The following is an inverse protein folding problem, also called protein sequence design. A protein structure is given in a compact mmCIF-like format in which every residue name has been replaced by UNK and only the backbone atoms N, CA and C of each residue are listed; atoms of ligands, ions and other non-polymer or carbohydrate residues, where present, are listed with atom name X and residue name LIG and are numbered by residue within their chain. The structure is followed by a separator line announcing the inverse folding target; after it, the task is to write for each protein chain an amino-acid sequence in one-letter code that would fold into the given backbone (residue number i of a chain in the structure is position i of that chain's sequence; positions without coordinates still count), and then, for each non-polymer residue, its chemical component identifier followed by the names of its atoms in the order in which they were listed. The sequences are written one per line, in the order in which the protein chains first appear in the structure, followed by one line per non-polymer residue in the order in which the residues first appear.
data_IF_689077685606
#
_entry.id   IF_689077685606
#
_cell.length_a   1.000
_cell.length_b   1.000
_cell.length_c   1.000
_cell.angle_alpha   90.00
_cell.angle_beta   90.00
_cell.angle_gamma   90.00
#
_symmetry.space_group_name_H-M   'P 1'
#
loop_
_entity.id
_entity.type
_entity.pdbx_description
1 polymer ?
#
# COMPACT_ATOMS: atom_id res chain seq x y z
N UNK A 1 -21.38 -6.65 -5.74
CA UNK A 1 -20.24 -5.94 -5.19
C UNK A 1 -19.61 -7.56 -4.05
N UNK A 2 -20.67 -8.16 -3.05
CA UNK A 2 -20.02 -8.91 -2.28
C UNK A 2 -19.24 -10.05 -2.96
N UNK A 3 -19.52 -10.30 -4.44
CA UNK A 3 -19.20 -11.57 -4.88
C UNK A 3 -17.70 -11.10 -5.63
N UNK A 4 -17.64 -10.08 -6.45
CA UNK A 4 -16.24 -9.28 -6.76
C UNK A 4 -15.08 -9.30 -6.05
N UNK A 5 -15.20 -8.89 -4.49
CA UNK A 5 -14.51 -9.22 -3.68
C UNK A 5 -13.45 -10.16 -3.24
N UNK A 6 -13.74 -11.28 -4.02
CA UNK A 6 -13.45 -12.44 -3.37
C UNK A 6 -12.56 -13.13 -4.90
N UNK A 7 -12.50 -12.38 -5.90
CA UNK A 7 -11.52 -12.66 -7.33
C UNK A 7 -10.07 -12.11 -7.32
N UNK A 8 -9.79 -11.29 -6.45
CA UNK A 8 -8.70 -10.15 -6.71
C UNK A 8 -7.43 -10.89 -5.79
N UNK A 9 -7.35 -12.02 -4.89
CA UNK A 9 -6.55 -12.65 -4.34
C UNK A 9 -5.99 -14.05 -4.42
N UNK A 10 -6.53 -14.87 -5.42
CA UNK A 10 -6.57 -16.42 -5.86
C UNK A 10 -5.52 -16.42 -7.14
N UNK A 11 -4.20 -16.48 -6.08
CA UNK A 11 -3.57 -18.02 -7.25
C UNK A 11 -4.21 -19.10 -6.41
N UNK A 12 -5.15 -20.05 -7.21
CA UNK A 12 -5.46 -21.02 -6.63
C UNK A 12 -4.59 -21.80 -6.22
N UNK A 13 -5.04 -22.73 -4.85
CA UNK A 13 -4.10 -23.48 -4.75
C UNK A 13 -3.87 -24.99 -5.07
N UNK A 14 -5.04 -24.92 -6.15
CA UNK A 14 -4.44 -26.06 -7.26
C UNK A 14 -3.49 -26.12 -7.64
N UNK A 15 -2.31 -27.46 -7.72
CA UNK A 15 -1.18 -27.69 -7.86
C UNK A 15 -1.38 -27.69 -9.31
N UNK A 16 -2.37 -28.00 -9.94
CA UNK A 16 -2.59 -28.18 -11.25
C UNK A 16 -3.05 -26.81 -12.28
N UNK A 17 -3.63 -25.89 -11.99
CA UNK A 17 -4.01 -24.67 -12.62
C UNK A 17 -3.51 -23.28 -11.63
N UNK A 18 -2.40 -22.70 -13.17
CA UNK A 18 -2.51 -21.20 -12.24
C UNK A 18 -3.88 -20.39 -12.81
N UNK A 19 -4.28 -19.42 -12.10
CA UNK A 19 -4.67 -18.08 -12.59
C UNK A 19 -4.04 -16.79 -12.65
N UNK A 20 -3.86 -16.19 -13.47
CA UNK A 20 -3.75 -15.19 -13.90
C UNK A 20 -4.22 -13.83 -14.37
N UNK A 21 -5.12 -12.80 -13.58
CA UNK A 21 -5.93 -11.80 -13.64
C UNK A 21 -5.34 -10.80 -14.53
N UNK A 22 -5.99 -10.22 -15.27
CA UNK A 22 -5.46 -9.05 -16.34
C UNK A 22 -6.94 -8.06 -16.63
N UNK A 23 -6.73 -7.26 -17.28
CA UNK A 23 -8.14 -6.41 -17.90
C UNK A 23 -7.94 -5.38 -16.99
N UNK A 24 -8.87 -4.45 -16.85
CA UNK A 24 -8.77 -2.93 -16.20
C UNK A 24 -9.53 -3.37 -15.27
N UNK A 25 -10.27 -4.00 -14.35
CA UNK A 25 -10.56 -4.36 -13.27
C UNK A 25 -9.44 -5.49 -12.69
N UNK A 26 -8.58 -6.09 -12.91
CA UNK A 26 -7.74 -6.65 -12.91
C UNK A 26 -6.38 -6.16 -12.11
N UNK A 27 -6.10 -5.13 -13.11
CA UNK A 27 -5.15 -4.16 -13.10
C UNK A 27 -5.53 -2.17 -11.82
N UNK A 28 -6.65 -2.86 -11.40
CA UNK A 28 -7.03 -2.17 -10.47
C UNK A 28 -8.55 -0.81 -11.05
N UNK A 29 -8.00 -0.69 -12.45
CA UNK A 29 -8.95 0.87 -12.69
C UNK A 29 -10.49 -0.12 -12.95
N UNK A 30 -11.53 0.77 -12.04
CA UNK A 30 -12.61 0.07 -11.86
C UNK A 30 -13.20 1.60 -12.45
N UNK A 31 -14.13 1.38 -14.09
CA UNK A 31 -14.60 2.54 -14.55
C UNK A 31 -15.91 1.82 -14.77
N UNK A 32 -16.51 2.56 -15.70
CA UNK A 32 -17.58 2.01 -15.72
C UNK A 32 -17.67 1.57 -17.12
N UNK A 33 -17.81 0.15 -17.17
CA UNK A 33 -17.34 -1.02 -18.02
C UNK A 33 -16.17 -1.57 -18.38
N UNK A 34 -15.47 -1.48 -17.00
CA UNK A 34 -14.24 -2.14 -16.53
C UNK A 34 -14.76 -3.95 -16.43
N UNK A 35 -13.46 -4.39 -17.25
CA UNK A 35 -13.48 -6.16 -17.57
C UNK A 35 -12.52 -6.69 -16.54
N UNK A 36 -12.78 -7.93 -16.46
CA UNK A 36 -11.67 -8.68 -15.64
C UNK A 36 -11.46 -9.39 -16.52
N UNK A 37 -10.31 -9.56 -17.28
CA UNK A 37 -9.38 -11.09 -17.88
C UNK A 37 -8.81 -11.88 -16.93
N UNK A 38 -9.06 -13.35 -17.15
CA UNK A 38 -8.11 -14.18 -16.81
C UNK A 38 -7.93 -15.58 -17.52
N UNK A 39 -6.60 -15.49 -17.12
CA UNK A 39 -5.88 -16.28 -18.29
C UNK A 39 -5.65 -18.05 -17.41
N UNK A 40 -6.62 -19.07 -17.64
CA UNK A 40 -5.81 -20.27 -16.43
C UNK A 40 -5.12 -20.93 -17.94
N UNK A 41 -3.85 -21.61 -16.56
CA UNK A 41 -3.17 -21.91 -17.35
C UNK A 41 -2.45 -23.30 -16.71
N UNK A 42 -2.69 -24.50 -17.73
CA UNK A 42 -2.71 -25.86 -17.15
C UNK A 42 -1.58 -26.74 -17.25
N UNK A 43 -0.68 -27.49 -15.84
CA UNK A 43 0.17 -27.40 -15.33
C UNK A 43 -0.26 -29.11 -15.76
N UNK A 44 -0.97 -29.85 -15.82
CA UNK A 44 -0.69 -31.15 -16.33
C UNK A 44 -0.60 -31.16 -18.07
N UNK A 45 -0.19 -29.91 -18.82
CA UNK A 45 0.15 -29.69 -20.25
C UNK A 45 1.35 -28.85 -19.68
N UNK A 46 2.86 -29.87 -20.85
CA UNK A 46 3.85 -29.00 -20.92
C UNK A 46 4.41 -29.04 -22.72
N UNK A 47 4.42 -27.40 -22.88
CA UNK A 47 4.55 -27.70 -24.12
C UNK A 47 6.81 -26.67 -24.38
N UNK A 48 6.68 -27.69 -25.35
CA UNK A 48 8.41 -26.95 -25.46
C UNK A 48 8.26 -26.68 -27.40
N UNK A 49 9.53 -25.95 -27.30
CA UNK A 49 10.06 -25.72 -28.80
C UNK A 49 11.06 -26.54 -29.69
N UNK A 50 12.36 -26.39 -28.39
CA UNK A 50 13.62 -27.59 -29.57
C UNK A 50 14.15 -28.41 -28.53
N UNK A 51 14.19 -28.04 -27.33
CA UNK A 51 15.11 -29.25 -26.47
C UNK A 51 13.58 -30.07 -25.95
N UNK A 52 13.78 -31.85 -26.66
CA UNK A 52 12.76 -32.58 -26.02
C UNK A 52 13.56 -32.93 -24.29
N UNK A 53 12.18 -32.80 -23.65
CA UNK A 53 12.35 -32.85 -22.29
C UNK A 53 12.12 -34.07 -21.68
N UNK A 54 12.68 -34.79 -20.79
CA UNK A 54 12.79 -36.07 -19.85
C UNK A 54 11.12 -36.05 -19.58
N UNK A 55 10.61 -36.76 -20.20
CA UNK A 55 8.89 -37.31 -20.17
C UNK A 55 8.79 -37.72 -18.58
N UNK A 56 8.20 -36.95 -17.63
CA UNK A 56 7.55 -37.59 -16.70
C UNK A 56 6.12 -37.93 -17.11
N UNK A 57 5.48 -39.36 -16.52
CA UNK A 57 4.58 -40.07 -16.56
C UNK A 57 3.42 -39.09 -15.99
N UNK A 58 3.26 -37.78 -15.43
CA UNK A 58 2.09 -37.16 -14.80
C UNK A 58 1.65 -36.40 -15.92
N UNK A 59 2.31 -36.08 -16.94
CA UNK A 59 2.44 -34.68 -17.83
C UNK A 59 2.31 -34.92 -18.98
N UNK A 60 1.53 -34.18 -19.73
CA UNK A 60 1.32 -34.35 -21.21
C UNK A 60 2.32 -33.11 -21.93
N UNK A 61 2.82 -33.68 -22.99
CA UNK A 61 3.61 -33.11 -23.79
C UNK A 61 3.47 -32.96 -25.39
N UNK A 62 3.31 -31.52 -25.43
CA UNK A 62 3.35 -30.96 -26.69
C UNK A 62 4.43 -30.40 -27.32
N UNK A 63 4.78 -30.72 -28.74
CA UNK A 63 5.70 -29.91 -29.26
C UNK A 63 5.12 -28.93 -30.24
N UNK A 64 6.70 -27.28 -30.51
CA UNK A 64 5.96 -26.40 -31.13
C UNK A 64 6.55 -26.76 -32.78
N UNK A 65 5.90 -26.95 -33.67
CA UNK A 65 5.62 -26.65 -35.22
C UNK A 65 5.82 -25.04 -35.57
N UNK A 66 6.70 -24.76 -35.73
CA UNK A 66 7.01 -23.04 -36.31
C UNK A 66 7.09 -22.97 -37.41
N UNK A 67 7.66 -24.17 -38.28
CA UNK A 67 7.77 -23.99 -39.93
C UNK A 67 6.49 -23.99 -40.40
N UNK A 68 6.52 -22.75 -41.42
CA UNK A 68 5.18 -22.64 -42.18
C UNK A 68 4.11 -22.02 -41.59
N UNK A 69 3.83 -21.60 -40.00
CA UNK A 69 3.01 -20.99 -39.61
C UNK A 69 2.57 -19.43 -39.58
N UNK A 70 1.99 -18.77 -39.56
CA UNK A 70 1.82 -17.05 -39.58
C UNK A 70 2.16 -16.51 -38.21
N UNK A 71 2.74 -15.44 -38.35
CA UNK A 71 3.76 -14.87 -37.36
C UNK A 71 2.45 -15.01 -35.88
N UNK A 72 3.03 -15.21 -34.65
CA UNK A 72 1.70 -15.08 -33.40
C UNK A 72 1.20 -16.44 -33.37
N UNK A 73 1.42 -17.40 -34.24
CA UNK A 73 0.63 -19.01 -34.52
C UNK A 73 1.71 -19.95 -34.43
N UNK A 74 1.52 -21.13 -33.60
CA UNK A 74 2.01 -22.37 -33.80
C UNK A 74 1.11 -23.42 -33.79
N UNK A 75 1.11 -24.47 -34.56
CA UNK A 75 0.90 -25.67 -34.54
C UNK A 75 1.49 -26.49 -33.06
N UNK A 76 0.94 -27.38 -32.20
CA UNK A 76 1.29 -28.30 -30.98
C UNK A 76 1.12 -29.72 -31.52
N UNK A 77 2.42 -30.64 -31.49
CA UNK A 77 2.29 -31.68 -31.86
C UNK A 77 2.13 -32.57 -30.82
N UNK A 78 1.30 -33.44 -30.42
CA UNK A 78 1.25 -34.62 -28.91
C UNK A 78 2.74 -35.67 -28.99
N UNK A 79 3.67 -35.44 -28.26
CA UNK A 79 4.73 -36.19 -28.18
C UNK A 79 4.50 -37.50 -27.49
N UNK A 80 4.04 -37.32 -25.91
CA UNK A 80 3.39 -37.70 -24.53
C UNK A 80 2.43 -37.84 -24.10
N UNK A 81 1.64 -38.73 -23.70
CA UNK A 81 0.54 -38.72 -22.95
C UNK A 81 0.58 -39.19 -21.40
N UNK A 82 -0.24 -38.19 -20.60
CA UNK A 82 -0.04 -39.11 -18.67
C UNK A 82 -1.29 -39.78 -19.47
N UNK A 83 -0.76 -40.97 -18.57
CA UNK A 83 -1.82 -42.12 -18.76
C UNK A 83 -3.27 -41.86 -18.34
N UNK A 84 -2.82 -41.25 -16.77
CA UNK A 84 -3.84 -41.10 -15.93
C UNK A 84 -5.01 -39.90 -16.97
N UNK A 85 -4.52 -39.34 -17.74
CA UNK A 85 -5.37 -38.25 -18.36
C UNK A 85 -5.56 -38.38 -20.10
N UNK A 86 -5.40 -39.51 -20.71
CA UNK A 86 -4.98 -40.00 -21.66
C UNK A 86 -6.67 -39.61 -23.07
N UNK A 87 -7.68 -39.87 -21.63
CA UNK A 87 -8.89 -39.87 -22.82
C UNK A 87 -9.60 -38.38 -22.58
N UNK A 88 -9.07 -37.57 -21.52
CA UNK A 88 -9.20 -36.30 -21.95
C UNK A 88 -8.53 -35.38 -23.22
N UNK A 89 -7.21 -35.76 -23.39
CA UNK A 89 -6.12 -35.39 -24.28
C UNK A 89 -6.42 -36.09 -25.23
N UNK A 90 -6.83 -37.00 -25.75
CA UNK A 90 -7.41 -37.18 -27.12
C UNK A 90 -8.68 -36.58 -27.55
N UNK A 91 -9.50 -36.67 -26.75
CA UNK A 91 -10.58 -35.75 -26.89
C UNK A 91 -10.54 -34.18 -27.14
N UNK A 92 -9.21 -33.70 -27.10
CA UNK A 92 -9.02 -32.37 -27.14
C UNK A 92 -7.93 -32.25 -28.65
N UNK A 93 -7.91 -33.38 -29.32
CA UNK A 93 -6.73 -33.28 -30.30
C UNK A 93 -7.27 -34.26 -31.51
N UNK A 94 -6.62 -34.19 -32.68
CA UNK A 94 -7.19 -34.33 -33.71
C UNK A 94 -5.95 -35.07 -34.90
N UNK A 95 -6.25 -36.04 -35.46
CA UNK A 95 -4.81 -36.57 -35.99
C UNK A 95 -4.94 -36.03 -37.68
N UNK A 96 -3.64 -35.54 -37.95
CA UNK A 96 -3.67 -35.27 -39.54
C UNK A 96 -2.19 -35.85 -39.79
N UNK A 97 -2.61 -36.55 -41.24
CA UNK A 97 -1.07 -36.98 -41.52
C UNK A 97 -0.21 -38.13 -40.89
N UNK A 98 -0.78 -38.54 -40.26
CA UNK A 98 -0.23 -39.54 -39.19
C UNK A 98 0.55 -38.71 -38.14
N UNK A 99 0.45 -37.38 -37.20
CA UNK A 99 0.50 -36.89 -36.67
C UNK A 99 -0.57 -36.50 -35.39
N UNK A 100 -0.95 -36.74 -34.27
CA UNK A 100 -1.90 -36.00 -33.12
C UNK A 100 -1.67 -34.52 -33.19
N UNK A 101 -2.50 -33.77 -33.21
CA UNK A 101 -2.06 -32.43 -33.39
C UNK A 101 -2.94 -31.87 -31.71
N UNK A 102 -2.78 -30.42 -31.53
CA UNK A 102 -3.88 -29.86 -30.25
C UNK A 102 -4.64 -29.19 -30.90
N UNK A 103 -6.49 -29.47 -31.19
CA UNK A 103 -7.21 -28.51 -31.44
C UNK A 103 -7.97 -27.62 -30.41
N UNK A 104 -7.36 -26.24 -30.83
CA UNK A 104 -8.03 -24.96 -30.07
C UNK A 104 -9.75 -25.14 -30.18
N UNK A 105 -10.28 -25.41 -31.33
CA UNK A 105 -11.74 -25.99 -31.50
C UNK A 105 -12.20 -26.56 -30.86
N UNK A 106 -11.51 -27.84 -30.74
CA UNK A 106 -11.75 -28.86 -29.68
C UNK A 106 -11.94 -28.30 -28.31
N UNK A 107 -10.81 -27.75 -27.87
CA UNK A 107 -10.89 -27.37 -26.56
C UNK A 107 -11.92 -26.30 -26.07
N UNK A 108 -11.92 -25.44 -27.19
CA UNK A 108 -13.12 -24.41 -26.77
C UNK A 108 -14.96 -25.32 -26.90
N UNK A 109 -14.82 -25.85 -27.83
CA UNK A 109 -16.13 -26.61 -27.42
C UNK A 109 -16.22 -27.52 -25.99
N UNK A 110 -15.18 -28.16 -25.85
CA UNK A 110 -15.20 -28.81 -24.29
C UNK A 110 -15.34 -27.95 -23.21
N UNK A 111 -15.25 -26.49 -23.73
CA UNK A 111 -15.00 -25.37 -22.27
C UNK A 111 -16.57 -25.13 -22.67
N UNK A 112 -17.20 -24.93 -23.30
CA UNK A 112 -18.47 -24.69 -23.84
C UNK A 112 -19.77 -25.63 -23.51
N UNK A 113 -18.87 -26.89 -23.52
CA UNK A 113 -20.09 -28.29 -23.18
C UNK A 113 -19.81 -27.98 -21.47
N UNK A 114 -19.29 -27.33 -20.32
CA UNK A 114 -19.21 -27.46 -19.00
C UNK A 114 -19.86 -26.20 -18.54
N UNK A 115 -19.64 -25.13 -19.24
CA UNK A 115 -19.80 -23.55 -18.75
C UNK A 115 -20.90 -22.90 -19.88
N UNK A 116 -21.18 -21.99 -19.52
CA UNK A 116 -22.61 -21.37 -20.07
C UNK A 116 -21.66 -20.06 -20.41
N UNK A 117 -20.97 -20.38 -21.52
CA UNK A 117 -19.89 -18.92 -21.84
C UNK A 117 -20.39 -18.74 -23.47
N UNK A 118 -19.92 -17.46 -23.63
CA UNK A 118 -19.89 -17.29 -25.45
C UNK A 118 -18.23 -17.34 -26.14
N UNK A 119 -18.11 -17.87 -26.67
CA UNK A 119 -17.03 -17.71 -27.28
C UNK A 119 -16.13 -16.17 -28.40
N UNK A 120 -15.40 -15.50 -27.76
CA UNK A 120 -14.96 -13.90 -28.07
C UNK A 120 -13.31 -14.44 -28.77
N UNK A 121 -13.43 -14.82 -29.64
CA UNK A 121 -11.90 -14.95 -30.50
C UNK A 121 -10.85 -16.22 -29.42
N UNK A 122 -9.81 -15.84 -28.76
CA UNK A 122 -9.54 -16.93 -28.61
C UNK A 122 -10.08 -17.29 -26.62
N UNK A 123 -10.91 -16.55 -26.65
CA UNK A 123 -11.53 -16.70 -24.92
C UNK A 123 -13.06 -16.96 -25.19
N UNK A 124 -13.41 -17.05 -23.47
CA UNK A 124 -14.50 -17.41 -23.17
C UNK A 124 -15.36 -15.84 -22.51
N UNK A 125 -16.09 -15.39 -23.00
CA UNK A 125 -16.64 -14.77 -22.19
C UNK A 125 -18.27 -15.05 -21.45
N UNK A 126 -17.94 -14.63 -20.29
CA UNK A 126 -19.33 -15.29 -19.22
C UNK A 126 -21.09 -14.30 -19.85
N UNK A 127 -21.86 -14.71 -19.71
CA UNK A 127 -23.24 -14.23 -20.12
C UNK A 127 -23.26 -12.87 -20.20
N UNK A 128 -22.37 -11.95 -19.02
CA UNK A 128 -22.55 -10.92 -18.40
C UNK A 128 -21.76 -9.84 -18.85
N UNK A 129 -20.95 -10.50 -19.66
CA UNK A 129 -19.88 -9.65 -20.47
C UNK A 129 -18.75 -9.07 -19.45
N UNK A 130 -18.42 -9.72 -18.33
CA UNK A 130 -17.64 -8.72 -17.25
C UNK A 130 -16.60 -9.88 -16.87
N UNK A 131 -16.41 -10.97 -17.56
CA UNK A 131 -15.45 -11.85 -16.93
C UNK A 131 -15.01 -12.46 -18.70
N UNK A 132 -13.59 -12.31 -19.59
CA UNK A 132 -13.33 -13.06 -20.60
C UNK A 132 -12.01 -14.14 -19.58
N UNK A 133 -12.52 -15.12 -20.18
CA UNK A 133 -11.50 -16.24 -19.48
C UNK A 133 -10.68 -16.76 -20.96
N UNK A 134 -9.31 -16.72 -21.06
CA UNK A 134 -8.55 -17.28 -21.74
C UNK A 134 -7.55 -18.91 -20.89
N UNK A 135 -7.42 -19.93 -22.13
CA UNK A 135 -6.76 -20.97 -21.42
C UNK A 135 -5.57 -21.30 -21.84
N UNK A 136 -4.85 -21.22 -21.30
CA UNK A 136 -3.20 -21.47 -21.51
C UNK A 136 -2.49 -22.70 -21.33
N UNK A 137 -1.58 -22.78 -21.99
CA UNK A 137 -0.47 -24.17 -21.57
C UNK A 137 0.35 -24.18 -21.07
N UNK A 138 1.33 -24.70 -20.01
CA UNK A 138 2.30 -24.01 -19.74
C UNK A 138 3.87 -24.13 -20.79
N UNK A 139 4.23 -23.57 -20.65
CA UNK A 139 5.93 -23.31 -21.84
C UNK A 139 6.74 -22.87 -20.51
N UNK A 140 8.06 -23.60 -20.01
CA UNK A 140 8.61 -23.63 -18.98
C UNK A 140 10.21 -22.47 -19.84
N UNK A 141 10.05 -22.59 -21.32
CA UNK A 141 10.97 -22.12 -21.98
C UNK A 141 10.33 -20.64 -22.46
N UNK A 142 11.17 -19.38 -22.76
CA UNK A 142 10.53 -18.50 -23.69
C UNK A 142 10.90 -18.91 -25.57
N UNK A 143 9.80 -19.07 -26.02
CA UNK A 143 9.91 -19.07 -27.38
C UNK A 143 11.00 -18.36 -28.40
N UNK A 144 11.78 -18.71 -29.08
CA UNK A 144 13.06 -18.11 -29.67
C UNK A 144 12.23 -17.06 -30.64
N UNK A 145 11.16 -16.63 -30.71
CA UNK A 145 10.49 -15.28 -31.29
C UNK A 145 10.16 -14.08 -30.33
N UNK A 146 10.04 -14.83 -29.02
CA UNK A 146 9.67 -13.96 -27.96
C UNK A 146 11.06 -12.88 -27.70
N UNK A 147 12.53 -13.61 -27.85
CA UNK A 147 13.66 -13.35 -27.01
C UNK A 147 13.85 -11.76 -27.36
N UNK A 148 13.49 -11.40 -28.66
CA UNK A 148 13.48 -10.01 -28.52
C UNK A 148 12.91 -8.91 -28.25
N UNK A 149 11.51 -9.47 -27.57
CA UNK A 149 11.05 -8.55 -26.67
C UNK A 149 10.99 -8.55 -25.29
N UNK A 150 11.70 -9.59 -25.18
CA UNK A 150 12.06 -9.86 -22.98
C UNK A 150 13.63 -9.21 -23.11
N UNK A 151 14.17 -9.19 -24.44
CA UNK A 151 15.93 -9.04 -23.90
C UNK A 151 16.10 -7.09 -24.47
N UNK A 152 14.46 -6.62 -24.59
CA UNK A 152 14.40 -5.02 -24.74
C UNK A 152 15.18 -4.11 -23.44
N UNK A 153 16.19 -3.48 -23.34
CA UNK A 153 16.54 -2.56 -22.18
C UNK A 153 15.96 -1.82 -21.40
N UNK A 154 15.80 -1.58 -20.29
CA UNK A 154 15.25 -0.81 -19.49
C UNK A 154 15.66 1.02 -19.59
N UNK A 155 16.41 1.17 -20.44
CA UNK A 155 17.27 2.18 -20.75
C UNK A 155 16.83 3.34 -21.87
N UNK A 156 15.77 2.98 -22.47
CA UNK A 156 15.28 3.90 -23.35
C UNK A 156 13.54 3.87 -22.92
N UNK A 157 12.88 4.46 -23.57
CA UNK A 157 11.60 4.77 -23.65
C UNK A 157 11.70 4.72 -25.19
N UNK A 158 10.44 3.24 -25.67
CA UNK A 158 10.00 2.60 -26.90
C UNK A 158 10.72 4.37 -28.31
N UNK A 159 11.00 4.30 -29.08
CA UNK A 159 11.59 5.07 -29.80
C UNK A 159 10.20 5.68 -30.82
N UNK A 160 9.93 6.61 -31.02
CA UNK A 160 8.55 7.40 -31.67
C UNK A 160 7.82 6.38 -32.80
N UNK A 161 9.01 5.48 -33.49
CA UNK A 161 8.91 4.87 -34.59
C UNK A 161 7.97 3.70 -34.32
N UNK A 162 8.28 3.04 -32.65
CA UNK A 162 8.01 1.79 -32.56
C UNK A 162 6.15 1.98 -32.04
N UNK A 163 5.67 3.12 -32.07
CA UNK A 163 4.69 4.13 -31.41
C UNK A 163 3.49 4.20 -32.65
N UNK A 164 4.03 3.50 -33.65
CA UNK A 164 2.89 3.95 -34.75
C UNK A 164 2.81 2.94 -35.58
N UNK A 165 3.48 1.39 -35.19
CA UNK A 165 3.51 0.06 -35.89
C UNK A 165 2.79 -0.68 -34.84
N UNK A 166 2.77 -0.38 -33.29
CA UNK A 166 2.35 -1.33 -32.57
C UNK A 166 1.31 -0.47 -31.68
N UNK A 167 0.73 0.21 -32.33
CA UNK A 167 -0.14 1.26 -30.96
C UNK A 167 -1.38 0.37 -31.19
N UNK A 168 -1.54 0.28 -29.89
CA UNK A 168 -2.77 -0.83 -29.06
C UNK A 168 -4.10 0.24 -29.32
N UNK A 169 -4.11 1.73 -29.44
CA UNK A 169 -4.67 2.46 -29.59
C UNK A 169 -4.98 3.23 -31.56
N UNK A 170 -4.48 2.42 -32.05
CA UNK A 170 -4.70 3.28 -33.90
C UNK A 170 -5.96 1.96 -34.06
N UNK A 171 -6.74 2.82 -35.01
CA UNK A 171 -7.26 2.30 -35.54
C UNK A 171 -8.86 2.03 -34.42
N UNK A 172 -8.64 1.58 -32.98
CA UNK A 172 -9.69 1.72 -31.90
C UNK A 172 -10.47 2.91 -31.77
N UNK A 173 -9.68 4.14 -31.67
CA UNK A 173 -10.11 5.51 -31.12
C UNK A 173 -10.20 6.42 -32.54
N UNK A 174 -11.11 6.37 -33.45
CA UNK A 174 -11.25 7.05 -34.62
C UNK A 174 -12.54 7.85 -34.42
N UNK A 175 -12.81 8.85 -35.36
CA UNK A 175 -13.90 9.86 -35.55
C UNK A 175 -14.69 10.27 -33.89
N UNK A 176 -15.84 10.54 -33.40
CA UNK A 176 -16.22 11.28 -32.90
C UNK A 176 -15.67 10.46 -31.33
N UNK A 177 -15.46 8.97 -31.08
CA UNK A 177 -14.92 8.77 -29.74
C UNK A 177 -13.31 9.56 -29.37
N UNK A 178 -12.54 9.48 -30.66
CA UNK A 178 -11.08 9.99 -30.10
C UNK A 178 -11.54 12.12 -30.20
N UNK A 179 -12.50 12.36 -30.83
CA UNK A 179 -12.83 13.66 -29.94
C UNK A 179 -13.25 13.63 -28.87
N UNK A 180 -14.27 12.77 -28.17
CA UNK A 180 -14.47 12.24 -27.00
C UNK A 180 -13.50 12.32 -25.61
N UNK A 181 -12.57 11.22 -26.38
CA UNK A 181 -11.41 11.14 -25.42
C UNK A 181 -10.60 12.71 -25.51
N UNK A 182 -10.19 13.07 -26.46
CA UNK A 182 -9.41 14.38 -26.53
C UNK A 182 -10.33 15.29 -26.02
N UNK A 183 -11.44 15.65 -25.81
CA UNK A 183 -12.11 16.98 -25.19
C UNK A 183 -12.21 16.05 -23.88
N UNK A 184 -12.57 15.24 -23.09
CA UNK A 184 -12.47 14.46 -21.49
C UNK A 184 -10.48 14.42 -20.86
N UNK A 185 -9.58 14.13 -21.99
CA UNK A 185 -8.22 14.62 -21.55
C UNK A 185 -8.27 16.43 -21.42
N UNK A 186 -8.63 17.15 -22.76
CA UNK A 186 -8.42 18.73 -21.92
C UNK A 186 -8.95 19.22 -20.96
N UNK A 187 -10.65 18.45 -20.71
CA UNK A 187 -11.32 19.16 -19.13
C UNK A 187 -10.27 18.49 -18.46
N UNK A 188 -9.87 17.57 -18.21
CA UNK A 188 -9.11 17.13 -17.24
C UNK A 188 -7.91 17.52 -17.07
N UNK A 189 -7.17 18.06 -18.41
CA UNK A 189 -6.11 18.90 -18.14
C UNK A 189 -5.99 20.14 -17.62
N UNK A 190 -7.31 21.13 -18.11
CA UNK A 190 -7.74 22.49 -17.17
C UNK A 190 -7.91 21.88 -16.09
N UNK A 191 -8.57 21.27 -15.60
CA UNK A 191 -8.81 20.69 -13.81
C UNK A 191 -7.12 21.08 -13.06
N UNK A 192 -6.45 20.43 -14.00
CA UNK A 192 -4.49 20.47 -13.19
C UNK A 192 -4.22 19.91 -12.59
N UNK A 193 -3.88 19.95 -10.98
CA UNK A 193 -3.86 18.46 -10.18
C UNK A 193 -5.10 17.92 -9.70
N UNK A 194 -6.57 19.23 -9.49
CA UNK A 194 -7.81 18.58 -9.05
C UNK A 194 -8.44 17.60 -10.27
N UNK A 195 -7.63 17.29 -11.04
CA UNK A 195 -8.55 15.94 -12.22
C UNK A 195 -8.18 14.88 -11.29
N UNK A 196 -7.10 15.09 -10.55
CA UNK A 196 -6.81 13.49 -9.30
C UNK A 196 -8.00 13.03 -9.25
N UNK A 197 -8.70 14.35 -8.26
CA UNK A 197 -9.69 14.26 -7.55
C UNK A 197 -10.89 13.39 -8.02
N UNK A 198 -10.99 13.44 -9.57
CA UNK A 198 -12.20 12.66 -10.43
C UNK A 198 -11.82 10.86 -10.42
N UNK A 199 -10.96 10.92 -10.01
CA UNK A 199 -9.98 9.42 -10.26
C UNK A 199 -11.24 8.86 -8.98
N UNK A 200 -11.62 7.63 -9.16
CA UNK A 200 -12.60 6.80 -8.43
C UNK A 200 -11.90 6.43 -7.50
N UNK A 201 -10.64 5.69 -7.82
CA UNK A 201 -9.48 5.65 -6.66
C UNK A 201 -9.68 6.65 -5.27
N UNK A 202 -9.91 7.69 -5.91
CA UNK A 202 -9.49 8.48 -4.94
C UNK A 202 -10.73 9.44 -4.53
N UNK A 203 -12.02 9.38 -4.97
CA UNK A 203 -12.93 9.97 -5.11
C UNK A 203 -13.85 8.99 -3.44
N UNK A 204 -13.18 8.48 -3.19
CA UNK A 204 -13.61 7.79 -1.81
C UNK A 204 -13.19 8.72 -0.52
N UNK A 205 -12.03 9.33 -0.88
CA UNK A 205 -11.97 10.86 -0.09
C UNK A 205 -12.99 12.10 -0.35
N UNK A 206 -14.53 12.08 -1.02
CA UNK A 206 -14.61 13.32 -1.82
C UNK A 206 -15.78 13.31 -1.33
N UNK A 207 -16.60 12.74 -0.39
CA UNK A 207 -18.21 12.84 0.24
C UNK A 207 -18.29 13.77 1.07
N UNK A 208 -17.00 14.37 2.09
CA UNK A 208 -17.02 15.43 2.48
C UNK A 208 -15.76 16.57 2.10
N UNK A 209 -15.78 16.25 0.53
CA UNK A 209 -14.84 17.66 -0.01
C UNK A 209 -15.61 18.23 -0.75
N UNK A 210 -16.85 18.01 -1.30
CA UNK A 210 -18.39 18.44 -2.06
C UNK A 210 -18.92 19.99 -0.92
N UNK A 211 -18.21 20.11 0.35
CA UNK A 211 -18.86 21.22 0.89
C UNK A 211 -18.53 22.70 1.24
N UNK A 212 -16.80 21.96 0.29
CA UNK A 212 -16.51 23.58 0.27
C UNK A 212 -16.23 24.49 -0.91
N UNK A 213 -17.23 25.26 -0.92
CA UNK A 213 -17.46 26.59 -1.98
C UNK A 213 -15.75 27.36 -2.36
N UNK A 214 -14.91 26.95 -2.76
CA UNK A 214 -13.66 27.52 -3.01
C UNK A 214 -13.92 28.94 -4.40
N UNK A 215 -14.71 29.95 -4.54
CA UNK A 215 -15.03 30.21 -5.57
C UNK A 215 -13.79 31.29 -6.85
N UNK A 216 -13.31 30.27 -7.57
CA UNK A 216 -11.82 30.14 -8.25
C UNK A 216 -11.13 31.63 -8.69
N UNK A 217 -11.57 32.38 -8.47
CA UNK A 217 -11.25 33.88 -9.28
C UNK A 217 -10.08 34.33 -8.22
N UNK A 218 -10.53 34.53 -6.91
CA UNK A 218 -9.34 35.43 -6.21
C UNK A 218 -8.84 34.73 -5.49
N UNK A 219 -7.67 33.73 -4.82
CA UNK A 219 -7.01 33.24 -4.17
C UNK A 219 -5.94 32.86 -4.75
N UNK A 220 -4.84 34.88 -4.41
CA UNK A 220 -3.33 34.63 -4.34
C UNK A 220 -2.82 33.72 -3.17
N UNK A 221 -1.89 33.09 -3.42
CA UNK A 221 -1.05 32.02 -2.87
C UNK A 221 -0.94 32.42 -1.50
N UNK A 222 -1.04 34.47 -0.82
CA UNK A 222 -0.83 34.53 0.26
C UNK A 222 -2.34 34.66 1.22
N UNK A 223 -3.65 34.32 0.54
CA UNK A 223 -4.72 34.04 0.67
C UNK A 223 -4.67 32.77 0.78
N UNK A 224 -4.08 32.11 0.21
CA UNK A 224 -4.17 30.46 0.79
C UNK A 224 -3.42 30.56 1.97
N UNK A 225 -2.17 30.81 2.25
CA UNK A 225 -1.25 31.19 3.62
C UNK A 225 -1.86 31.69 5.12
N UNK A 226 -3.17 32.80 4.71
CA UNK A 226 -4.03 32.79 5.26
C UNK A 226 -4.83 31.81 5.70
N UNK A 227 -5.55 31.66 5.14
CA UNK A 227 -7.07 30.51 5.18
C UNK A 227 -6.26 29.55 5.86
N UNK A 228 -5.14 28.52 5.40
CA UNK A 228 -4.26 27.55 6.03
C UNK A 228 -3.96 27.99 7.28
N UNK A 229 -3.18 29.32 8.12
CA UNK A 229 -2.89 29.96 9.04
C UNK A 229 -4.57 29.75 9.90
N UNK A 230 -5.98 30.24 8.96
CA UNK A 230 -7.00 30.28 10.30
C UNK A 230 -7.46 28.87 10.26
N UNK A 231 -7.01 28.00 8.99
CA UNK A 231 -8.02 26.34 9.46
C UNK A 231 -6.87 25.80 10.64
N UNK A 232 -5.34 26.16 10.32
CA UNK A 232 -4.45 25.48 11.59
C UNK A 232 -4.92 26.11 12.76
N UNK A 233 -5.16 27.24 12.87
CA UNK A 233 -5.57 27.75 14.63
C UNK A 233 -6.75 26.82 14.46
N UNK A 234 -7.51 26.69 14.17
CA UNK A 234 -8.96 26.36 14.52
C UNK A 234 -9.05 25.21 14.36
N UNK A 235 -8.31 24.25 13.63
CA UNK A 235 -7.94 22.96 13.49
C UNK A 235 -7.06 22.54 14.92
N UNK A 236 -5.96 23.53 15.33
CA UNK A 236 -5.51 23.07 16.58
C UNK A 236 -6.31 22.96 17.72
N UNK A 237 -6.90 24.39 17.87
CA UNK A 237 -8.27 24.84 18.89
C UNK A 237 -9.60 23.50 19.07
N UNK A 238 -9.60 22.67 17.46
CA UNK A 238 -10.87 21.79 17.27
C UNK A 238 -9.93 20.19 17.74
N UNK A 239 -8.87 19.75 17.36
CA UNK A 239 -7.86 19.05 17.50
C UNK A 239 -7.55 18.70 18.62
N UNK A 240 -8.20 19.07 20.10
CA UNK A 240 -8.24 18.81 21.43
C UNK A 240 -9.33 18.34 21.63
N UNK A 241 -10.49 18.35 20.42
CA UNK A 241 -11.74 17.65 20.74
C UNK A 241 -12.12 16.52 19.96
N UNK A 242 -11.65 16.23 19.10
CA UNK A 242 -12.04 15.55 17.57
C UNK A 242 -10.33 14.74 17.01
N UNK A 243 -11.11 13.43 16.97
CA UNK A 243 -9.98 12.08 16.53
C UNK A 243 -9.49 12.61 15.59
N UNK A 244 -8.19 12.50 15.01
CA UNK A 244 -7.15 12.67 14.30
C UNK A 244 -7.30 12.63 12.70
N UNK A 245 -7.93 11.95 11.61
CA UNK A 245 -7.92 11.59 10.67
C UNK A 245 -8.12 13.19 9.97
N UNK A 246 -9.18 14.14 10.69
CA UNK A 246 -9.81 15.15 10.14
C UNK A 246 -8.96 16.39 9.38
N UNK A 247 -8.24 16.24 10.97
CA UNK A 247 -7.26 17.53 10.80
C UNK A 247 -5.75 17.35 9.98
N UNK A 248 -5.88 15.99 10.20
CA UNK A 248 -4.48 15.77 9.49
C UNK A 248 -4.99 15.73 8.02
N UNK A 249 -6.36 15.00 7.33
CA UNK A 249 -6.34 15.75 5.99
C UNK A 249 -6.44 16.87 5.85
N UNK A 250 -7.49 17.94 6.84
CA UNK A 250 -6.76 19.45 6.48
C UNK A 250 -5.44 20.06 6.22
N UNK A 251 -4.67 19.84 6.54
CA UNK A 251 -3.14 20.18 6.80
C UNK A 251 -2.26 19.27 5.48
N UNK A 252 -3.08 18.14 5.58
CA UNK A 252 -2.27 17.09 4.07
C UNK A 252 -2.89 18.41 2.70
N UNK A 253 -4.33 18.34 2.50
CA UNK A 253 -4.35 19.01 1.76
C UNK A 253 -4.14 20.75 1.70
N UNK A 254 -3.69 21.28 2.36
CA UNK A 254 -2.91 22.53 2.54
C UNK A 254 -1.69 22.61 2.41
N UNK A 255 -1.02 21.70 2.00
CA UNK A 255 0.66 20.97 1.73
C UNK A 255 0.83 21.02 0.87
N UNK A 256 -0.67 20.01 -0.03
CA UNK A 256 -0.48 19.09 -1.53
C UNK A 256 -0.65 20.94 -2.36
N UNK A 257 -1.09 21.73 -1.70
CA UNK A 257 -0.69 23.22 -2.53
C UNK A 257 0.82 23.96 -2.52
N UNK A 258 1.64 23.34 -1.70
CA UNK A 258 2.56 23.89 -1.26
C UNK A 258 4.11 23.07 -1.17
N UNK A 259 4.50 23.46 -2.89
CA UNK A 259 5.97 22.82 -2.94
C UNK A 259 6.06 20.82 -2.47
N UNK A 260 6.12 20.38 -3.78
CA UNK A 260 5.86 18.79 -3.50
C UNK A 260 7.36 17.68 -3.27
N UNK A 261 8.46 18.51 -2.79
CA UNK A 261 9.53 18.21 -2.27
C UNK A 261 9.35 18.17 -0.18
N UNK A 262 8.48 18.77 0.41
CA UNK A 262 7.92 18.79 1.41
C UNK A 262 6.67 17.51 1.71
N UNK A 263 5.99 16.84 0.59
CA UNK A 263 4.83 16.07 0.91
C UNK A 263 5.67 14.92 1.44
N UNK A 264 6.41 14.36 0.75
CA UNK A 264 7.20 13.03 0.61
C UNK A 264 7.84 13.01 2.37
N UNK A 265 7.95 14.23 3.04
CA UNK A 265 8.56 13.83 4.41
C UNK A 265 7.75 13.51 4.91
N UNK A 266 6.20 14.39 5.03
CA UNK A 266 4.61 14.54 5.98
C UNK A 266 3.81 12.89 5.57
N UNK A 267 4.20 12.52 3.99
CA UNK A 267 3.64 11.06 3.91
C UNK A 267 4.38 10.00 4.81
N UNK A 268 5.99 10.29 4.96
CA UNK A 268 6.64 9.40 5.56
C UNK A 268 6.17 9.51 6.88
N UNK A 269 6.26 10.62 7.69
CA UNK A 269 5.71 10.93 8.94
C UNK A 269 3.87 10.43 9.41
N UNK A 270 3.41 10.65 8.34
CA UNK A 270 2.20 10.48 8.82
C UNK A 270 1.85 8.36 8.39
N UNK A 271 2.75 7.89 7.71
CA UNK A 271 2.92 6.42 7.59
C UNK A 271 3.33 5.91 9.26
N UNK A 272 4.53 6.62 9.57
CA UNK A 272 5.02 6.41 10.86
C UNK A 272 3.97 6.10 11.84
N UNK A 273 3.17 7.25 12.13
CA UNK A 273 2.38 7.27 12.70
C UNK A 273 0.64 6.20 12.52
N UNK A 274 0.82 5.60 11.47
CA UNK A 274 -0.41 4.74 10.85
C UNK A 274 0.10 3.52 11.41
N UNK A 275 1.51 3.43 11.46
CA UNK A 275 2.23 2.12 12.29
C UNK A 275 2.63 2.00 13.55
N UNK A 276 2.91 3.16 14.43
CA UNK A 276 2.36 3.00 15.66
C UNK A 276 1.00 2.73 16.06
N UNK A 277 -0.05 3.44 15.37
CA UNK A 277 -1.42 3.36 15.75
C UNK A 277 -1.44 1.78 15.70
N UNK A 278 -1.57 1.20 14.77
CA UNK A 278 -1.83 -0.24 14.06
C UNK A 278 -1.28 -1.18 15.35
N UNK A 279 -0.03 -0.88 15.75
CA UNK A 279 0.63 -1.67 16.77
C UNK A 279 0.07 -1.50 18.27
N UNK A 280 -0.09 -0.38 18.61
CA UNK A 280 -1.17 -0.60 19.89
C UNK A 280 -2.17 -1.18 20.17
N UNK A 281 -2.72 -1.47 18.86
CA UNK A 281 -4.06 -2.42 19.16
C UNK A 281 -3.78 -3.79 18.94
N UNK A 282 -2.75 -4.67 18.59
CA UNK A 282 -1.92 -5.61 18.42
C UNK A 282 -2.36 -6.65 19.80
N UNK A 283 -2.97 -8.27 19.29
CA UNK A 283 -3.29 -8.87 20.62
C UNK A 283 -1.78 -9.31 21.09
N UNK A 284 -1.46 -9.24 21.92
CA UNK A 284 -0.56 -9.63 23.01
C UNK A 284 -0.75 -10.97 23.74
N UNK A 285 -0.96 -11.72 23.06
CA UNK A 285 -1.65 -13.38 23.30
C UNK A 285 -0.25 -14.18 24.16
N UNK A 286 -0.61 -15.03 25.07
CA UNK A 286 0.17 -15.81 25.83
C UNK A 286 0.43 -17.20 24.80
N UNK A 287 0.14 -17.74 23.85
CA UNK A 287 0.71 -18.63 23.16
C UNK A 287 2.41 -18.14 22.42
N UNK A 288 3.31 -19.00 22.97
CA UNK A 288 4.70 -18.32 22.60
C UNK A 288 4.94 -18.90 21.29
N UNK A 289 4.68 -19.59 20.10
CA UNK A 289 4.98 -19.17 18.79
C UNK A 289 4.24 -17.91 17.48
N UNK A 290 3.05 -17.72 18.29
CA UNK A 290 2.45 -16.67 17.23
C UNK A 290 2.94 -15.16 17.84
N UNK A 291 3.45 -15.01 19.34
CA UNK A 291 3.32 -14.43 20.11
C UNK A 291 4.86 -13.72 19.65
N UNK A 292 5.71 -14.52 18.64
CA UNK A 292 7.15 -13.86 17.89
C UNK A 292 7.11 -13.58 16.84
N UNK A 293 5.77 -13.97 15.93
CA UNK A 293 5.80 -13.57 14.41
C UNK A 293 4.99 -12.07 14.85
N UNK A 294 3.94 -12.50 15.80
CA UNK A 294 3.01 -10.65 15.72
C UNK A 294 4.43 -9.86 16.33
N UNK A 295 4.77 -10.05 17.56
CA UNK A 295 6.08 -9.05 18.21
C UNK A 295 7.15 -8.02 17.09
N UNK A 296 7.58 -9.66 15.80
CA UNK A 296 8.53 -9.34 14.87
C UNK A 296 7.78 -8.41 13.80
N UNK A 297 6.22 -8.78 13.53
CA UNK A 297 5.65 -7.74 13.09
C UNK A 297 5.82 -6.26 13.71
N UNK A 298 4.92 -6.22 14.74
CA UNK A 298 4.75 -4.95 15.80
C UNK A 298 6.29 -4.34 15.33
N UNK A 299 7.48 -5.05 15.99
CA UNK A 299 8.98 -3.91 15.99
C UNK A 299 9.35 -3.60 14.69
N UNK A 300 9.26 -4.53 13.60
CA UNK A 300 9.40 -4.27 12.04
C UNK A 300 8.24 -2.77 11.40
N UNK A 301 7.03 -3.13 12.01
CA UNK A 301 6.49 -1.73 11.87
C UNK A 301 6.88 -0.69 12.49
N UNK A 302 7.03 -0.70 13.99
CA UNK A 302 7.51 0.84 14.13
C UNK A 302 8.97 1.46 14.05
N UNK A 303 9.75 0.08 13.66
CA UNK A 303 11.19 0.31 12.64
C UNK A 303 10.98 1.15 12.01
N UNK A 304 10.32 0.68 11.11
CA UNK A 304 9.92 1.66 9.43
C UNK A 304 9.63 2.79 9.97
N UNK A 305 8.54 3.43 10.68
CA UNK A 305 8.21 4.77 11.10
C UNK A 305 9.53 5.42 12.27
N UNK A 306 10.13 5.15 12.59
CA UNK A 306 11.41 5.40 13.83
C UNK A 306 11.96 6.38 12.67
N UNK A 307 12.47 5.97 11.95
CA UNK A 307 13.37 7.26 10.59
C UNK A 307 12.80 8.66 10.65
N UNK A 308 11.37 8.80 10.66
CA UNK A 308 10.79 9.50 10.02
C UNK A 308 10.05 10.35 11.53
N UNK A 309 9.91 9.80 12.52
CA UNK A 309 9.74 10.12 14.17
C UNK A 309 10.41 9.89 14.99
N UNK A 310 11.21 10.68 15.17
CA UNK A 310 12.58 10.08 15.88
C UNK A 310 12.18 10.09 17.55
N UNK A 311 11.86 11.03 18.17
CA UNK A 311 11.58 10.46 19.56
C UNK A 311 10.56 9.58 20.00
N UNK A 312 9.14 10.42 19.26
CA UNK A 312 8.66 9.73 20.15
C UNK A 312 7.79 7.51 19.42
N UNK A 313 8.65 7.83 18.06
CA UNK A 313 8.53 6.71 17.64
C UNK A 313 9.92 6.03 18.44
N UNK A 314 10.76 6.19 18.43
CA UNK A 314 11.99 5.21 19.28
C UNK A 314 11.19 4.75 20.68
N UNK A 315 10.27 5.91 21.29
CA UNK A 315 9.52 5.65 22.69
C UNK A 315 8.69 4.88 22.92
N UNK A 316 8.35 4.61 21.57
CA UNK A 316 6.56 3.30 21.31
C UNK A 316 7.46 2.02 20.64
N UNK A 317 9.19 1.95 20.41
CA UNK A 317 10.16 0.86 20.29
C UNK A 317 10.08 0.10 21.43
N UNK A 318 10.67 1.68 22.96
CA UNK A 318 11.34 1.66 24.27
C UNK A 318 9.71 0.83 24.54
N UNK A 319 8.29 1.29 24.62
CA UNK A 319 7.14 0.74 25.13
C UNK A 319 7.08 -0.46 24.75
N UNK A 320 7.39 -0.89 23.67
CA UNK A 320 7.04 -2.65 22.72
C UNK A 320 8.18 -3.65 24.12
N UNK A 321 9.75 -2.82 23.82
CA UNK A 321 10.56 -3.83 24.64
C UNK A 321 10.64 -4.07 26.06
N UNK A 322 9.78 -2.56 26.92
CA UNK A 322 9.02 -2.79 28.13
C UNK A 322 8.44 -3.91 28.36
N UNK A 323 7.06 -3.93 27.57
CA UNK A 323 5.69 -4.70 27.54
C UNK A 323 6.48 -6.49 27.40
N UNK A 324 7.63 -6.93 26.40
CA UNK A 324 8.22 -7.26 26.64
C UNK A 324 9.23 -7.82 27.29
N UNK A 325 9.44 -7.38 28.65
CA UNK A 325 10.36 -7.61 29.66
C UNK A 325 11.89 -7.16 29.46
N UNK A 326 12.17 -6.64 28.26
CA UNK A 326 13.25 -6.66 27.87
C UNK A 326 13.84 -5.30 28.02
N UNK A 327 14.18 -4.46 29.81
CA UNK A 327 13.73 -3.67 30.40
C UNK A 327 15.78 -3.25 29.43
N UNK A 328 16.80 -3.93 29.34
CA UNK A 328 17.73 -3.22 29.47
C UNK A 328 17.74 -2.77 27.51
N UNK A 329 17.20 -2.99 26.91
CA UNK A 329 16.81 -2.80 25.17
C UNK A 329 15.99 -1.54 25.16
N UNK A 330 15.19 -1.23 26.72
CA UNK A 330 14.18 -0.74 26.62
C UNK A 330 15.06 0.23 27.07
N UNK A 331 15.68 0.58 27.99
CA UNK A 331 17.02 1.24 29.00
C UNK A 331 17.82 1.89 27.16
N UNK A 332 18.43 1.40 26.59
CA UNK A 332 19.27 1.92 25.33
C UNK A 332 18.56 2.68 24.71
N UNK A 333 17.32 1.99 24.44
CA UNK A 333 16.49 3.08 23.30
C UNK A 333 15.93 4.35 23.86
N UNK A 334 15.46 4.62 25.46
CA UNK A 334 15.49 5.39 26.14
C UNK A 334 16.19 6.54 26.14
N UNK A 335 17.33 6.24 26.50
CA UNK A 335 18.32 7.00 26.36
C UNK A 335 19.00 7.43 25.38
N UNK A 336 18.95 6.95 24.51
CA UNK A 336 18.97 7.41 22.71
C UNK A 336 17.85 7.98 22.54
N UNK A 337 16.53 8.55 22.69
CA UNK A 337 15.55 8.86 22.76
C UNK A 337 15.89 10.64 23.53
N UNK A 338 16.40 10.35 24.32
CA UNK A 338 16.71 11.45 25.24
C UNK A 338 17.79 12.44 24.80
N UNK A 339 18.59 11.48 24.43
CA UNK A 339 20.02 12.57 23.92
C UNK A 339 19.61 12.88 22.17
N UNK A 340 18.70 12.31 21.69
CA UNK A 340 17.95 13.59 20.10
C UNK A 340 16.79 14.12 20.93
N UNK A 341 16.53 14.36 22.03
CA UNK A 341 15.33 15.62 22.67
C UNK A 341 16.19 16.72 23.13
N UNK A 342 15.81 17.93 22.02
CA UNK A 342 16.26 19.18 21.92
C UNK A 342 15.73 20.27 22.98
N UNK A 343 16.24 20.69 23.57
CA UNK A 343 15.99 21.66 24.46
C UNK A 343 14.49 22.20 23.83
N UNK A 344 14.44 22.92 22.82
CA UNK A 344 14.09 23.52 21.72
C UNK A 344 12.58 23.11 21.49
N UNK A 345 12.55 21.73 21.89
CA UNK A 345 11.58 20.27 21.48
C UNK A 345 10.69 19.87 22.58
N UNK A 346 11.21 20.61 24.06
CA UNK A 346 10.53 20.65 25.26
C UNK A 346 9.57 21.47 25.58
N UNK A 347 9.55 22.43 24.77
CA UNK A 347 8.48 23.72 25.07
C UNK A 347 7.67 23.58 24.84
N UNK A 348 6.85 22.48 23.74
CA UNK A 348 5.63 22.77 23.05
C UNK A 348 4.36 22.07 23.13
N UNK A 349 4.72 21.73 24.62
CA UNK A 349 3.39 20.89 25.53
C UNK A 349 3.46 21.72 26.37
N UNK A 350 3.27 23.09 26.82
CA UNK A 350 2.98 23.88 27.49
C UNK A 350 1.59 23.98 27.56
N UNK A 351 0.58 24.52 28.73
CA UNK A 351 -0.33 25.22 28.73
C UNK A 351 -1.28 26.19 27.43
N UNK A 352 -1.58 25.67 26.25
CA UNK A 352 -1.69 26.86 25.06
C UNK A 352 -2.56 28.31 25.66
N UNK A 353 -3.03 28.01 26.80
CA UNK A 353 -3.67 29.71 27.96
C UNK A 353 -2.40 30.41 28.31
N UNK A 354 -1.06 29.92 28.11
CA UNK A 354 -0.28 31.09 28.25
C UNK A 354 0.05 32.18 27.12
N UNK A 355 -0.27 33.50 27.47
CA UNK A 355 -0.13 34.28 26.31
C UNK A 355 1.30 34.43 26.10
N UNK A 356 2.46 34.51 27.44
CA UNK A 356 3.91 34.49 26.82
C UNK A 356 4.26 33.56 25.67
N UNK A 357 3.79 32.56 25.62
CA UNK A 357 3.94 31.21 25.19
C UNK A 357 3.09 31.40 23.62
N UNK A 358 2.61 31.80 23.34
CA UNK A 358 1.41 32.28 22.16
C UNK A 358 2.56 33.18 21.69
N UNK A 359 3.58 33.99 21.97
CA UNK A 359 4.26 35.45 21.64
C UNK A 359 5.18 34.76 21.14
N UNK A 360 6.14 33.68 21.96
CA UNK A 360 7.58 32.81 21.82
C UNK A 360 7.39 32.27 20.47
N UNK A 361 5.67 31.33 20.40
CA UNK A 361 5.29 30.59 19.27
C UNK A 361 5.67 31.64 17.57
N UNK A 362 4.55 32.72 17.91
CA UNK A 362 4.45 33.53 16.72
C UNK A 362 5.62 33.68 16.53
N UNK A 363 7.03 34.39 17.24
CA UNK A 363 8.12 34.72 16.72
C UNK A 363 9.38 33.65 16.44
N UNK A 364 8.97 32.47 16.92
CA UNK A 364 9.75 31.50 16.32
C UNK A 364 9.26 31.04 15.04
N UNK A 365 7.95 30.92 15.21
CA UNK A 365 7.26 30.26 14.08
C UNK A 365 7.57 31.06 12.46
N UNK A 366 7.49 32.50 12.29
CA UNK A 366 7.70 33.56 11.24
C UNK A 366 9.47 33.11 11.44
N UNK A 367 9.79 32.40 11.46
CA UNK A 367 11.15 32.04 11.10
C UNK A 367 12.29 30.86 10.27
N UNK A 368 10.49 29.52 10.82
CA UNK A 368 10.71 28.32 10.76
C UNK A 368 9.75 28.07 9.47
N UNK A 369 10.37 27.45 8.44
CA UNK A 369 9.45 27.00 7.15
C UNK A 369 8.13 26.05 7.83
N UNK A 370 7.56 25.82 6.80
CA UNK A 370 6.31 25.07 7.83
C UNK A 370 6.33 23.17 7.64
N UNK A 371 7.33 22.90 7.22
CA UNK A 371 7.35 21.21 7.74
C UNK A 371 8.47 21.68 8.68
N UNK A 372 9.04 22.22 9.16
CA UNK A 372 10.37 22.04 10.51
C UNK A 372 9.53 22.12 11.17
N UNK A 373 8.40 23.13 11.11
CA UNK A 373 7.30 23.09 12.31
C UNK A 373 6.56 22.39 12.89
N UNK A 374 6.16 21.38 11.63
CA UNK A 374 5.07 20.32 11.95
C UNK A 374 6.15 19.18 12.59
N UNK A 375 7.41 19.14 12.12
CA UNK A 375 8.08 18.23 12.52
C UNK A 375 8.70 18.74 14.25
N UNK A 376 8.73 19.78 14.18
CA UNK A 376 8.70 20.15 16.12
C UNK A 376 7.11 19.86 16.54
N UNK A 377 5.93 20.28 16.35
CA UNK A 377 5.06 20.01 16.80
C UNK A 377 4.33 18.59 17.44
N UNK A 378 4.94 17.86 16.25
CA UNK A 378 4.15 16.55 16.30
C UNK A 378 5.28 15.32 17.09
N UNK A 379 6.69 15.74 16.93
CA UNK A 379 7.23 15.12 17.58
C UNK A 379 7.86 14.66 18.81
N UNK A 380 6.86 15.53 19.72
CA UNK A 380 6.70 15.67 21.00
C UNK A 380 6.28 15.28 22.01
N UNK A 381 5.46 14.67 21.18
CA UNK A 381 4.10 13.84 21.99
C UNK A 381 3.73 12.47 21.61
N UNK A 382 3.29 11.51 23.01
CA UNK A 382 3.50 10.28 22.58
C UNK A 382 1.31 9.90 23.04
N UNK A 383 1.03 9.44 22.02
CA UNK A 383 -0.58 9.27 21.93
C UNK A 383 -0.42 7.60 22.22
N UNK A 384 -1.40 7.24 23.27
CA UNK A 384 -1.46 5.95 23.29
C UNK A 384 -3.53 5.87 23.12
N UNK A 385 -3.93 5.22 22.47
CA UNK A 385 -5.51 4.75 22.19
C UNK A 385 -5.96 4.13 23.69
N UNK A 386 -6.80 4.14 24.10
CA UNK A 386 -7.58 3.71 24.98
C UNK A 386 -7.35 2.08 25.30
N UNK A 387 -7.67 1.58 24.52
CA UNK A 387 -7.09 -0.01 24.34
C UNK A 387 -5.56 -0.20 23.94
N UNK A 388 -4.65 0.40 24.05
CA UNK A 388 -3.45 0.43 23.77
C UNK A 388 -2.63 -0.40 24.70
N UNK A 389 -2.19 -1.69 24.18
CA UNK A 389 -1.68 -2.84 24.70
C UNK A 389 -0.06 -2.50 25.20
N UNK A 390 0.55 -1.32 23.91
CA UNK A 390 2.11 -1.07 24.54
C UNK A 390 1.84 0.08 25.64
N UNK A 391 0.73 0.38 26.24
CA UNK A 391 0.80 1.11 27.65
C UNK A 391 1.37 0.42 28.77
N UNK A 392 2.49 0.71 29.46
CA UNK A 392 2.45 0.02 30.63
C UNK A 392 1.47 -0.26 32.16
N UNK A 393 1.72 -1.56 32.27
CA UNK A 393 0.37 -1.83 33.07
C UNK A 393 0.42 -0.90 34.49
N UNK A 394 1.21 -0.58 34.93
CA UNK A 394 1.57 0.42 36.36
C UNK A 394 0.65 1.91 35.22
N UNK A 395 0.29 2.22 34.45
CA UNK A 395 -0.19 3.56 34.08
C UNK A 395 -1.89 3.23 33.85
N UNK A 396 -2.27 2.11 33.82
CA UNK A 396 -3.59 2.06 33.03
C UNK A 396 -4.70 1.81 34.40
N UNK A 397 -3.98 2.12 35.73
CA UNK A 397 -5.06 2.33 36.78
C UNK A 397 -5.58 3.24 36.55
N UNK A 398 -5.70 4.37 36.05
CA UNK A 398 -6.85 5.27 35.95
C UNK A 398 -7.80 5.63 34.66
N UNK A 399 -8.64 4.41 34.65
CA UNK A 399 -9.50 4.42 33.91
C UNK A 399 -10.49 6.08 33.33
N UNK A 400 -9.88 7.03 32.83
CA UNK A 400 -10.66 8.05 31.46
C UNK A 400 -10.76 7.54 30.34
N UNK A 401 -11.60 7.46 29.88
CA UNK A 401 -12.34 6.90 28.62
C UNK A 401 -12.05 7.90 27.54
N UNK A 402 -10.71 8.49 27.61
CA UNK A 402 -9.76 9.68 26.65
C UNK A 402 -8.51 8.75 26.53
N UNK A 403 -8.28 9.65 25.64
CA UNK A 403 -6.89 8.96 25.30
C UNK A 403 -5.42 9.50 25.89
N UNK A 404 -5.04 9.35 25.55
CA UNK A 404 -3.53 9.06 27.38
C UNK A 404 -2.25 9.75 25.96
N UNK A 405 -2.16 11.60 26.26
CA UNK A 405 -0.88 12.10 25.61
C UNK A 405 0.12 12.58 26.80
N UNK A 406 1.00 12.36 26.52
CA UNK A 406 2.57 12.77 27.01
C UNK A 406 3.09 12.99 26.27
N UNK A 407 3.92 14.11 26.84
CA UNK A 407 5.17 14.91 26.42
C UNK A 407 6.40 13.30 26.61
N UNK A 408 7.00 13.20 25.45
CA UNK A 408 7.98 12.59 25.27
C UNK A 408 8.96 12.32 26.27
N UNK A 409 9.60 13.50 26.94
CA UNK A 409 10.74 13.78 28.07
C UNK A 409 10.04 12.97 29.05
N UNK A 410 8.57 13.60 29.52
CA UNK A 410 8.18 13.28 30.80
C UNK A 410 7.46 11.41 30.68
N UNK A 411 7.38 11.11 29.47
CA UNK A 411 7.57 9.69 29.00
C UNK A 411 8.29 9.10 29.19
N UNK A 412 9.19 9.76 28.40
CA UNK A 412 10.70 8.60 28.93
C UNK A 412 11.38 8.34 30.07
N UNK A 413 11.50 9.06 31.21
CA UNK A 413 11.66 9.36 32.51
C UNK A 413 10.69 8.81 33.11
N UNK A 414 9.87 8.63 32.87
CA UNK A 414 8.99 7.66 33.44
C UNK A 414 9.20 6.08 33.04
N UNK A 415 9.23 5.66 31.72
CA UNK A 415 9.61 4.34 31.33
C UNK A 415 10.96 4.37 31.78
N UNK A 416 11.91 5.02 32.24
CA UNK A 416 13.13 4.46 32.70
C UNK A 416 13.16 3.85 33.97
N UNK A 417 12.05 5.00 35.07
CA UNK A 417 12.14 4.61 36.08
C UNK A 417 11.20 3.59 36.08
N UNK A 418 10.48 2.93 35.58
CA UNK A 418 10.08 2.00 35.13
C UNK A 418 10.91 0.38 35.01
N UNK A 419 11.69 0.48 34.10
CA UNK A 419 12.89 -0.37 33.64
C UNK A 419 13.67 -0.65 34.75
N UNK A 420 14.48 0.80 35.89
CA UNK A 420 15.14 0.51 36.96
C UNK A 420 14.55 0.29 37.74
N UNK A 421 13.55 -0.05 38.49
CA UNK A 421 12.30 -1.08 39.15
C UNK A 421 12.72 -1.71 39.26
N UNK A 422 11.83 -2.69 37.33
CA UNK A 422 12.06 -3.93 37.15
C UNK A 422 13.61 -4.89 37.26
N UNK A 423 14.81 -3.84 37.49
CA UNK A 423 15.72 -4.29 37.86
C UNK A 423 16.53 -3.71 38.74
N UNK A 424 15.37 -3.55 40.04
CA UNK A 424 15.99 -3.35 41.28
C UNK A 424 17.01 -2.48 41.48
N UNK A 425 17.19 -1.56 40.71
CA UNK A 425 18.44 -0.29 40.41
C UNK A 425 17.44 0.64 41.43
N UNK A 426 17.90 0.80 42.60
CA UNK A 426 17.12 1.91 43.66
C UNK A 426 17.70 3.29 42.95
N UNK A 427 19.00 3.01 43.28
CA UNK A 427 19.57 4.63 42.74
C UNK A 427 19.15 5.34 41.55
N UNK A 428 19.53 4.42 40.53
CA UNK A 428 18.79 5.15 38.83
C UNK A 428 17.23 5.34 38.79
N UNK A 429 16.56 4.59 39.59
CA UNK A 429 14.90 4.87 39.72
C UNK A 429 15.05 6.04 40.78
N UNK A 430 15.17 6.64 41.66
CA UNK A 430 15.44 7.61 42.20
C UNK A 430 15.94 8.77 41.15
N UNK A 431 17.41 8.67 40.79
CA UNK A 431 17.54 9.36 39.60
C UNK A 431 16.79 10.23 38.40
N UNK A 432 15.98 9.00 38.06
CA UNK A 432 14.86 9.04 36.61
C UNK A 432 13.92 9.46 37.43
N UNK A 433 13.32 9.49 38.67
CA UNK A 433 11.95 10.12 39.54
C UNK A 433 12.52 11.47 39.72
N UNK A 434 13.75 11.92 40.13
CA UNK A 434 14.02 13.59 39.89
C UNK A 434 13.53 14.39 38.50
N UNK A 435 14.07 13.53 37.56
CA UNK A 435 14.38 13.86 36.13
C UNK A 435 12.76 14.04 35.61
N UNK A 436 11.59 13.00 36.05
CA UNK A 436 10.71 13.16 36.17
C UNK A 436 10.09 14.15 36.42
N UNK A 437 10.14 14.49 38.08
CA UNK A 437 9.63 15.56 38.72
C UNK A 437 9.79 16.70 37.90
N UNK A 438 11.37 17.10 37.81
CA UNK A 438 11.79 18.44 37.35
C UNK A 438 11.16 18.49 35.81
N UNK A 439 10.76 17.54 35.11
CA UNK A 439 10.04 17.99 33.77
C UNK A 439 8.57 17.99 33.68
N UNK A 440 8.24 17.37 35.15
CA UNK A 440 6.90 18.11 35.60
C UNK A 440 6.42 19.27 35.56
N UNK A 441 7.89 19.97 36.73
CA UNK A 441 7.63 20.85 37.86
C UNK A 441 7.89 21.83 37.13
N UNK A 442 8.60 22.32 36.06
CA UNK A 442 9.18 23.37 35.03
C UNK A 442 7.72 23.66 34.67
N UNK A 443 6.43 23.00 34.72
CA UNK A 443 5.58 23.24 34.58
C UNK A 443 4.46 24.16 35.89
N UNK A 444 4.63 24.81 36.91
CA UNK A 444 3.74 25.55 38.24
C UNK A 444 4.57 26.86 38.03
#
# INVERSE_FOLDING_TARGET
MRLMNAVRDRVSSDKDLTEITSGSFGEGLEMRSSDLDSMRVLHCFEVFEKEKPCFYPNITYFSMEIDDVKPCYTQLILEHVDYGNSRLVFSLCEDQNGKTYYSSILVKRWLMDYYTYIIHGPCLTDKIGLQDIAMGLHCKTWVSSAVQWITRSNNSWPSHDIKQKNNMFENKIEGRAREILLDTLNTLHSYGWRCILFSDQISNFAVEMRNFHLLPEVVHVKDVEKILKSILLHGINNAIAMTEPYVFNNIMLSIVSYKQSSIKHLFKYFMSKVCQRRVQYMPMKSNNKYQYKEYKTCLSSLLQGVYHDAVSGWLMVASLFYKTKQYIKALHVIMYSLSNCTTEKLHLYMNMADSHYQLLKQQTFQKKNFVSLMKTMFVDVIMFGMTSTLIPDEVQIHHSNRMHIYSCTAYAYFLLFLCYYHLNDVRKCQDSLRGLQLVINEDF
#
